data_IF_165098988127
#
_entry.id   IF_165098988127
#
_cell.length_a   1.000
_cell.length_b   1.000
_cell.length_c   1.000
_cell.angle_alpha   90.00
_cell.angle_beta   90.00
_cell.angle_gamma   90.00
#
_symmetry.space_group_name_H-M   'P 1'
#
loop_
_entity.id
_entity.type
_entity.pdbx_description
1 polymer ?
#
# COMPACT_ATOMS: atom_id res chain seq x y z
N UNK A 1 0.96 -8.02 -9.38
CA UNK A 1 1.96 -7.18 -8.83
C UNK A 1 2.51 -8.00 -7.82
N UNK A 2 3.54 -7.79 -7.30
CA UNK A 2 4.59 -8.25 -5.43
C UNK A 2 4.99 -7.38 -4.99
N UNK A 3 4.76 -8.12 -3.79
CA UNK A 3 4.97 -6.86 -2.72
C UNK A 3 6.49 -6.18 -2.81
N UNK A 4 7.05 -7.18 -3.04
CA UNK A 4 8.51 -7.20 -3.03
C UNK A 4 9.51 -7.77 -4.07
N UNK A 5 10.81 -7.55 -4.41
CA UNK A 5 11.76 -8.44 -5.01
C UNK A 5 11.95 -10.27 -4.57
N UNK A 6 12.93 -10.81 -5.44
CA UNK A 6 12.86 -11.73 -4.90
C UNK A 6 13.91 -12.58 -3.43
N UNK A 7 14.38 -11.03 -3.15
CA UNK A 7 15.53 -11.61 -2.54
C UNK A 7 15.07 -10.57 -1.29
N UNK A 8 14.06 -9.59 -0.87
CA UNK A 8 13.59 -8.64 0.34
C UNK A 8 12.66 -8.92 0.72
N UNK A 9 12.46 -8.73 1.98
CA UNK A 9 11.12 -9.21 2.98
C UNK A 9 9.90 -7.93 2.68
N UNK A 10 8.85 -8.25 2.88
CA UNK A 10 7.75 -7.27 3.22
C UNK A 10 7.64 -6.05 4.65
N UNK A 11 6.82 -5.41 4.59
CA UNK A 11 6.75 -4.98 6.15
C UNK A 11 5.39 -4.85 6.46
N UNK A 12 5.56 -5.20 7.44
CA UNK A 12 4.15 -4.59 8.49
C UNK A 12 4.24 -2.97 9.18
N UNK A 13 3.24 -2.71 8.80
CA UNK A 13 3.15 -1.21 9.56
C UNK A 13 1.59 -1.16 10.53
N UNK A 14 1.53 0.11 10.83
CA UNK A 14 0.60 0.51 12.07
C UNK A 14 0.92 -0.25 13.67
N UNK A 15 1.58 -0.31 13.42
CA UNK A 15 2.75 -1.57 15.14
C UNK A 15 3.03 -0.59 15.76
N UNK A 16 2.35 -1.50 16.86
CA UNK A 16 3.01 -1.13 18.36
C UNK A 16 4.29 0.00 18.63
N UNK A 17 4.60 1.07 19.65
CA UNK A 17 5.54 1.54 19.36
C UNK A 17 6.22 2.25 18.14
N UNK A 18 5.66 2.07 16.81
CA UNK A 18 5.66 2.72 15.59
C UNK A 18 4.74 3.92 15.20
N UNK A 19 5.17 4.63 14.37
CA UNK A 19 4.10 5.68 14.27
C UNK A 19 3.46 6.00 12.57
N UNK A 20 1.99 5.58 12.09
CA UNK A 20 1.49 6.07 12.93
C UNK A 20 1.15 4.34 13.79
N UNK A 21 0.98 4.72 15.36
CA UNK A 21 0.81 3.71 16.08
C UNK A 21 -0.57 3.10 16.27
N UNK A 22 -1.08 1.97 16.26
CA UNK A 22 -2.57 1.11 16.62
C UNK A 22 -2.86 1.52 18.41
N UNK A 23 -4.09 1.93 18.69
CA UNK A 23 -4.81 2.44 19.56
C UNK A 23 -3.74 1.28 20.83
N UNK A 24 -3.98 1.45 22.28
CA UNK A 24 -2.91 0.88 23.16
C UNK A 24 -3.33 -0.51 23.05
N UNK A 25 -4.64 -0.42 23.20
CA UNK A 25 -5.39 -2.25 23.54
C UNK A 25 -4.52 -2.72 22.23
N UNK A 26 -3.85 -2.55 21.33
CA UNK A 26 -3.44 -3.67 20.52
C UNK A 26 -1.77 -3.81 20.33
N UNK A 27 -1.34 -4.78 20.73
CA UNK A 27 -0.12 -5.50 20.65
C UNK A 27 0.53 -5.87 19.36
N UNK A 28 -0.42 -5.80 18.40
CA UNK A 28 0.05 -6.41 17.06
C UNK A 28 0.00 -5.11 15.91
N UNK A 29 0.82 -5.43 15.09
CA UNK A 29 0.64 -4.70 13.67
C UNK A 29 -0.55 -5.10 13.07
N UNK A 30 -1.60 -3.60 12.58
CA UNK A 30 -2.70 -3.93 12.04
C UNK A 30 -3.14 -4.12 10.20
N UNK A 31 -1.53 -3.86 10.12
CA UNK A 31 -1.73 -4.22 8.32
C UNK A 31 -0.11 -4.48 8.08
N UNK A 32 -0.17 -4.42 6.52
CA UNK A 32 0.72 -4.58 6.04
C UNK A 32 1.02 -3.60 5.32
N UNK A 33 2.57 -2.97 4.92
CA UNK A 33 2.34 -1.67 3.95
C UNK A 33 2.31 -1.60 2.32
N UNK A 34 2.06 -2.73 1.89
CA UNK A 34 1.53 -2.70 0.85
C UNK A 34 0.14 -3.17 0.38
N UNK A 35 -0.18 -3.62 1.53
CA UNK A 35 -1.69 -4.05 1.76
C UNK A 35 -2.37 -2.85 2.04
N UNK A 36 -2.50 -2.36 3.26
CA UNK A 36 -2.97 -0.66 3.52
C UNK A 36 -2.85 -0.36 2.17
N UNK A 37 -1.42 0.41 1.76
CA UNK A 37 -1.30 0.98 0.52
C UNK A 37 -2.19 1.08 -0.51
N UNK A 38 -2.52 0.20 -1.30
CA UNK A 38 -3.21 0.19 -2.22
C UNK A 38 -4.86 -0.23 -1.84
N UNK A 39 -5.41 -0.83 -0.46
CA UNK A 39 -6.82 -0.25 -0.41
C UNK A 39 -7.17 0.93 0.37
N UNK A 40 -6.45 1.56 0.84
CA UNK A 40 -6.87 3.08 1.15
C UNK A 40 -6.93 3.89 -0.17
N UNK A 41 -5.81 3.43 -0.88
CA UNK A 41 -5.89 4.16 -2.47
C UNK A 41 -7.05 4.04 -2.91
N UNK A 42 -7.83 2.61 -3.21
CA UNK A 42 -8.66 2.12 -3.63
C UNK A 42 -9.80 3.15 -3.11
N UNK A 43 -9.60 3.03 -1.49
CA UNK A 43 -11.05 3.63 -1.00
C UNK A 43 -11.44 5.36 -1.12
N UNK A 44 -10.71 5.53 -1.96
CA UNK A 44 -10.73 7.42 -1.66
C UNK A 44 -10.50 8.16 -3.25
N UNK A 45 -10.36 6.90 -4.07
CA UNK A 45 -10.13 7.28 -5.39
C UNK A 45 -11.40 7.26 -6.28
N UNK A 46 -11.67 7.63 -7.53
CA UNK A 46 -12.94 6.96 -8.66
C UNK A 46 -12.04 6.16 -9.09
N UNK A 47 -11.92 4.94 -9.13
CA UNK A 47 -11.75 3.57 -9.24
C UNK A 47 -12.24 3.30 -11.11
N UNK A 48 -13.26 4.34 -11.61
CA UNK A 48 -13.35 4.05 -13.22
C UNK A 48 -12.69 5.39 -13.83
N UNK A 49 -11.93 6.06 -13.04
CA UNK A 49 -10.66 6.73 -13.49
C UNK A 49 -9.18 6.52 -13.54
N UNK A 50 -8.90 5.94 -12.46
CA UNK A 50 -7.57 5.45 -12.08
C UNK A 50 -7.32 4.25 -12.67
N UNK A 51 -6.11 3.74 -13.49
CA UNK A 51 -5.49 3.11 -14.29
C UNK A 51 -4.76 2.11 -12.86
N UNK A 52 -4.86 0.87 -13.08
CA UNK A 52 -4.02 -0.22 -12.71
C UNK A 52 -2.37 0.27 -12.55
N UNK A 53 -2.20 0.83 -13.69
CA UNK A 53 -0.60 1.30 -14.40
C UNK A 53 -0.50 2.44 -12.77
N UNK A 54 -1.50 3.31 -12.48
CA UNK A 54 -1.34 4.88 -11.74
C UNK A 54 -0.82 3.77 -10.50
N UNK A 55 -1.87 3.12 -10.02
CA UNK A 55 -1.88 2.42 -8.65
C UNK A 55 -0.68 1.88 -8.11
N UNK A 56 -0.36 0.91 -9.51
CA UNK A 56 1.34 0.79 -9.35
C UNK A 56 1.86 1.92 -8.99
N UNK A 57 2.51 2.87 -9.82
CA UNK A 57 3.40 3.54 -9.43
C UNK A 57 3.28 4.20 -7.94
N UNK A 58 1.65 4.50 -7.69
CA UNK A 58 1.32 5.10 -5.98
C UNK A 58 2.20 4.36 -5.10
N UNK A 59 1.84 2.82 -5.07
CA UNK A 59 1.87 1.60 -4.45
C UNK A 59 3.41 1.48 -4.39
N UNK A 60 4.44 1.23 -5.57
CA UNK A 60 5.73 1.70 -5.76
C UNK A 60 6.72 3.08 -5.07
N UNK A 61 6.13 3.81 -4.94
CA UNK A 61 6.43 4.92 -4.23
C UNK A 61 6.30 4.98 -2.51
N UNK A 62 4.88 4.57 -1.88
CA UNK A 62 4.36 4.03 -0.88
C UNK A 62 5.57 2.97 -0.02
N UNK A 63 5.63 1.81 -0.98
CA UNK A 63 6.14 0.51 -0.23
C UNK A 63 7.59 0.80 -0.20
N UNK A 64 8.19 1.18 -1.11
CA UNK A 64 9.95 1.69 -0.93
C UNK A 64 9.90 2.56 0.11
N UNK A 65 8.61 2.96 0.61
CA UNK A 65 9.34 4.33 2.09
C UNK A 65 9.79 4.73 2.15
N UNK A 66 10.34 5.73 1.25
CA UNK A 66 11.14 7.42 0.69
C UNK A 66 12.72 6.39 0.49
N UNK A 67 12.93 5.43 0.40
CA UNK A 67 14.22 4.73 0.47
C UNK A 67 14.90 4.35 1.47
N UNK A 68 13.82 4.08 2.22
CA UNK A 68 14.29 3.97 3.89
C UNK A 68 14.77 2.10 3.98
N UNK A 69 15.73 1.81 4.84
CA UNK A 69 16.14 0.26 5.03
C UNK A 69 14.73 -0.35 5.81
N UNK A 70 13.14 0.47 5.71
CA UNK A 70 12.18 0.12 6.07
C UNK A 70 11.14 -0.18 5.05
N UNK A 71 11.52 -0.92 3.93
CA UNK A 71 10.52 -0.71 2.37
C UNK A 71 10.52 -1.86 1.17
N UNK A 72 10.20 -1.78 0.29
CA UNK A 72 10.71 -3.17 -0.61
C UNK A 72 10.12 -2.61 -1.48
N UNK A 73 10.75 -3.04 -2.76
CA UNK A 73 10.56 -3.00 -3.71
C UNK A 73 9.36 -3.60 -4.69
N UNK A 74 8.20 -2.89 -5.23
CA UNK A 74 6.89 -3.20 -5.61
C UNK A 74 7.59 -3.72 -6.96
N UNK A 75 7.07 -5.18 -7.40
CA UNK A 75 7.40 -5.51 -8.64
C UNK A 75 6.07 -6.12 -9.18
N UNK A 76 5.88 -5.92 -10.99
CA UNK A 76 5.01 -6.23 -11.63
C UNK A 76 5.73 -6.89 -12.96
N UNK A 77 4.60 -7.88 -13.08
CA UNK A 77 5.01 -9.16 -14.46
C UNK A 77 3.60 -9.18 -14.94
N UNK A 78 3.88 -10.41 -15.92
CA UNK A 78 2.91 -11.05 -17.07
C UNK A 78 2.30 -9.43 -17.75
N UNK A 79 1.36 -10.18 -18.02
CA UNK A 79 1.12 -8.60 -19.89
C UNK A 79 0.83 -7.07 -18.46
N UNK A 80 2.01 -6.64 -19.74
CA UNK A 80 1.88 -5.28 -18.55
C UNK A 80 0.41 -4.13 -19.41
N UNK A 81 0.67 -4.70 -20.25
CA UNK A 81 -0.35 -3.78 -21.38
C UNK A 81 -2.19 -3.72 -20.94
N UNK A 82 -2.24 -4.92 -19.59
CA UNK A 82 -3.69 -4.58 -19.06
C UNK A 82 -3.61 -3.83 -18.06
N UNK A 83 -2.31 -3.60 -17.81
CA UNK A 83 -1.78 -2.42 -16.53
C UNK A 83 -2.81 -0.79 -17.31
N UNK A 84 -3.08 -0.89 -18.31
CA UNK A 84 -3.62 0.23 -19.02
C UNK A 84 -5.20 0.62 -18.79
N UNK A 85 -5.80 -0.95 -18.31
CA UNK A 85 -7.35 -0.70 -17.73
C UNK A 85 -7.70 -0.01 -16.12
N UNK A 86 -8.69 0.55 -16.47
CA UNK A 86 -9.27 1.20 -15.01
C UNK A 86 -9.44 0.00 -14.15
N UNK A 87 -8.98 0.29 -12.95
CA UNK A 87 -9.05 0.11 -11.80
C UNK A 87 -10.43 -0.87 -11.52
N UNK A 88 -11.93 -0.14 -11.85
CA UNK A 88 -13.10 -0.90 -11.97
C UNK A 88 -13.62 -1.91 -12.48
N UNK A 89 -12.35 -2.52 -13.70
CA UNK A 89 -12.85 -3.68 -13.95
C UNK A 89 -12.40 -4.86 -13.49
N UNK A 90 -11.66 -4.93 -12.03
CA UNK A 90 -11.31 -5.64 -11.42
C UNK A 90 -11.72 -5.35 -10.19
N UNK A 91 -12.06 -4.36 -9.24
CA UNK A 91 -12.38 -3.77 -8.32
C UNK A 91 -13.63 -3.92 -8.16
N UNK A 92 -14.36 -3.04 -9.41
CA UNK A 92 -16.07 -2.58 -9.14
C UNK A 92 -15.79 -0.85 -8.76
N UNK A 93 -16.48 -0.34 -8.44
CA UNK A 93 -16.78 1.18 -8.02
C UNK A 93 -17.60 0.95 -7.21
N UNK A 94 -17.24 2.50 -6.26
CA UNK A 94 -18.28 2.91 -5.24
C UNK A 94 -19.47 4.14 -5.43
N UNK A 95 -20.50 4.26 -6.06
CA UNK A 95 -21.25 5.42 -6.24
C UNK A 95 -20.21 6.46 -4.89
N UNK A 96 -20.17 6.30 -4.11
CA UNK A 96 -19.55 7.53 -2.86
C UNK A 96 -18.49 8.26 -3.13
N UNK A 97 -17.72 7.61 -4.50
CA UNK A 97 -16.28 8.10 -4.90
C UNK A 97 -16.26 8.64 -6.09
N UNK A 98 -17.53 8.89 -6.42
CA UNK A 98 -17.49 9.59 -7.98
C UNK A 98 -16.71 11.30 -8.09
N UNK A 99 -17.20 11.53 -7.02
CA UNK A 99 -16.50 13.16 -7.10
C UNK A 99 -15.35 13.23 -6.50
N UNK A 100 -14.59 12.05 -6.14
CA UNK A 100 -13.48 11.84 -5.90
C UNK A 100 -12.47 11.97 -7.11
N UNK A 101 -11.32 13.46 -7.42
CA UNK A 101 -10.50 13.25 -8.71
C UNK A 101 -9.02 12.71 -8.43
N UNK A 102 -8.61 11.74 -8.68
CA UNK A 102 -7.20 11.15 -9.20
C UNK A 102 -6.21 12.56 -8.97
N UNK A 103 -5.86 12.55 -7.82
CA UNK A 103 -4.63 13.81 -7.68
C UNK A 103 -3.27 13.07 -7.60
N UNK A 104 -2.82 13.25 -8.72
CA UNK A 104 -1.10 12.65 -8.67
C UNK A 104 -0.38 13.17 -7.89
N UNK A 105 -0.81 12.85 -6.35
CA UNK A 105 -0.08 13.82 -5.08
C UNK A 105 -0.51 13.28 -3.60
N UNK A 106 -0.05 12.33 -3.49
CA UNK A 106 0.83 12.72 -1.90
C UNK A 106 -0.50 12.54 -0.58
N UNK A 107 -1.58 12.21 -1.03
CA UNK A 107 -3.16 11.81 0.02
C UNK A 107 -2.72 10.28 0.99
N UNK A 108 -1.42 9.63 0.72
CA UNK A 108 -1.06 9.07 1.25
C UNK A 108 0.34 8.83 2.34
N UNK A 109 0.23 9.57 3.66
CA UNK A 109 1.11 9.57 4.55
C UNK A 109 1.83 7.95 4.06
N UNK A 110 3.50 8.13 3.56
CA UNK A 110 4.29 7.08 3.98
C UNK A 110 4.23 6.77 5.73
N UNK A 111 4.40 5.61 5.92
CA UNK A 111 4.58 5.02 7.96
C UNK A 111 5.92 5.22 7.80
N UNK A 112 6.28 6.19 8.83
CA UNK A 112 7.53 7.07 9.12
C UNK A 112 8.43 5.44 9.18
N UNK A 113 7.71 4.60 9.72
CA UNK A 113 8.65 3.26 10.13
C UNK A 113 7.95 1.59 10.14
N UNK A 114 8.31 1.17 9.42
CA UNK A 114 7.86 -0.39 9.14
C UNK A 114 8.64 -1.37 10.24
N UNK A 115 7.76 -2.57 10.53
CA UNK A 115 8.28 -3.69 11.25
C UNK A 115 8.84 -4.81 9.98
N UNK A 116 10.07 -5.18 9.90
CA UNK A 116 9.83 -6.31 9.10
C UNK A 116 9.34 -7.40 8.84
N UNK A 117 8.98 -7.92 8.03
CA UNK A 117 7.32 -8.94 8.38
C UNK A 117 7.76 -10.40 9.05
N UNK A 118 9.37 -10.66 9.22
CA UNK A 118 9.42 -11.70 9.96
C UNK A 118 9.60 -11.88 11.17
N UNK A 119 9.75 -10.46 11.72
CA UNK A 119 9.79 -10.19 12.83
C UNK A 119 8.82 -9.23 14.03
N UNK A 120 7.61 -9.35 13.10
CA UNK A 120 6.29 -8.96 13.25
C UNK A 120 5.49 -9.56 14.20
N UNK A 121 6.02 -11.26 14.80
CA UNK A 121 5.67 -11.81 15.92
C UNK A 121 6.33 -11.65 16.98
N UNK A 122 7.63 -11.12 17.14
CA UNK A 122 8.40 -11.14 17.77
C UNK A 122 8.01 -10.02 18.33
N UNK A 123 7.42 -8.64 18.07
CA UNK A 123 7.10 -7.57 18.54
C UNK A 123 5.41 -7.44 19.42
N UNK A 124 4.93 -8.59 18.90
CA UNK A 124 3.83 -8.97 19.99
C UNK A 124 3.98 -9.35 21.11
N UNK A 125 5.26 -10.24 21.91
CA UNK A 125 5.37 -10.76 22.76
C UNK A 125 6.57 -10.02 23.64
#
# INVERSE_FOLDING_TARGET
MTVANAIESSWGTYCPGEYPCPPPEYETCLGDLYGVAWMEDSDIHNLQKETLHQQYELLKKRTINGNSAYGSHVMQFGDIGISMGNLFTCLGTNPADDNFKFVDGNSLLPSTKAVNQRNVDLVHF
#
